data_IF_333668599949
#
_entry.id   IF_333668599949
#
_cell.length_a   1.000
_cell.length_b   1.000
_cell.length_c   1.000
_cell.angle_alpha   90.00
_cell.angle_beta   90.00
_cell.angle_gamma   90.00
#
_symmetry.space_group_name_H-M   'P 1'
#
loop_
_entity.id
_entity.type
_entity.pdbx_description
1 polymer ?
#
# COMPACT_ATOMS: atom_id res chain seq x y z
N UNK A 1 9.71 23.90 -29.88
CA UNK A 1 8.69 22.96 -28.91
C UNK A 1 7.46 22.61 -28.85
N UNK A 2 7.03 21.86 -29.18
CA UNK A 2 5.41 21.07 -29.38
C UNK A 2 5.10 21.53 -27.96
N UNK A 3 4.11 21.41 -27.69
CA UNK A 3 3.12 21.48 -26.29
C UNK A 3 2.68 20.03 -25.96
N UNK A 4 2.43 19.64 -25.29
CA UNK A 4 2.16 18.25 -25.12
C UNK A 4 0.87 18.09 -25.38
N UNK A 5 -0.12 19.08 -25.89
CA UNK A 5 -2.09 19.38 -26.37
C UNK A 5 -1.53 19.01 -27.85
N UNK A 6 -0.56 19.73 -28.20
CA UNK A 6 -0.59 19.85 -29.84
C UNK A 6 0.06 18.50 -30.24
N UNK A 7 0.86 17.80 -29.18
CA UNK A 7 0.98 16.14 -29.66
C UNK A 7 -0.03 14.99 -29.66
N UNK A 8 -0.81 15.09 -28.39
CA UNK A 8 -2.21 14.80 -28.66
C UNK A 8 -3.27 15.24 -29.88
N UNK A 9 -3.48 16.31 -30.06
CA UNK A 9 -4.61 16.31 -31.45
C UNK A 9 -3.53 15.68 -32.30
N UNK A 10 -2.49 15.64 -32.86
CA UNK A 10 -2.09 14.70 -34.08
C UNK A 10 -2.34 13.33 -34.57
N UNK A 11 -2.81 12.94 -32.90
CA UNK A 11 -2.82 11.85 -32.50
C UNK A 11 -4.11 10.66 -33.22
N UNK A 12 -4.01 9.50 -34.03
CA UNK A 12 -5.20 8.79 -34.32
C UNK A 12 -5.94 8.66 -33.03
N UNK A 13 -7.02 8.16 -33.40
CA UNK A 13 -8.51 8.41 -32.40
C UNK A 13 -7.87 6.91 -31.06
N UNK A 14 -7.37 5.87 -32.04
CA UNK A 14 -6.78 4.83 -31.75
C UNK A 14 -5.54 5.21 -30.01
N UNK A 15 -4.71 5.57 -30.69
CA UNK A 15 -3.65 5.98 -29.57
C UNK A 15 -4.42 6.97 -28.35
N UNK A 16 -5.40 7.70 -28.78
CA UNK A 16 -5.63 9.06 -27.78
C UNK A 16 -6.07 8.20 -26.52
N UNK A 17 -7.01 7.11 -26.39
CA UNK A 17 -7.52 6.38 -25.29
C UNK A 17 -6.38 5.91 -24.63
N UNK A 18 -5.50 5.27 -25.14
CA UNK A 18 -3.80 4.57 -24.67
C UNK A 18 -3.19 5.81 -23.93
N UNK A 19 -3.22 6.90 -24.43
CA UNK A 19 -2.37 7.88 -23.50
C UNK A 19 -3.43 8.80 -22.52
N UNK A 20 -4.67 8.84 -22.36
CA UNK A 20 -5.71 9.21 -21.43
C UNK A 20 -5.29 8.14 -20.30
N UNK A 21 -5.09 6.87 -20.53
CA UNK A 21 -5.32 5.83 -19.95
C UNK A 21 -3.85 5.91 -19.00
N UNK A 22 -2.51 6.39 -20.22
CA UNK A 22 -1.50 6.32 -19.15
C UNK A 22 -1.44 7.64 -18.50
N UNK A 23 -2.25 8.71 -18.75
CA UNK A 23 -1.62 9.86 -17.89
C UNK A 23 -2.55 9.75 -16.70
N UNK A 24 -3.96 8.60 -16.65
CA UNK A 24 -4.54 8.59 -15.32
C UNK A 24 -3.82 7.69 -14.61
N UNK A 25 -3.07 6.33 -14.74
CA UNK A 25 -1.75 5.94 -14.50
C UNK A 25 -0.77 6.73 -13.80
N UNK A 26 -0.54 7.49 -14.69
CA UNK A 26 0.90 8.02 -13.83
C UNK A 26 0.24 9.26 -12.76
N UNK A 27 -1.21 9.76 -13.16
CA UNK A 27 -1.88 10.33 -11.83
C UNK A 27 -1.88 9.82 -10.38
N UNK A 28 -2.33 8.34 -10.76
CA UNK A 28 -2.44 7.16 -9.60
C UNK A 28 -1.01 6.98 -8.59
N UNK A 29 -0.15 6.67 -9.87
CA UNK A 29 0.77 5.93 -9.32
C UNK A 29 1.72 7.32 -8.54
N UNK A 30 1.49 8.44 -8.67
CA UNK A 30 2.22 9.17 -7.85
C UNK A 30 1.52 9.33 -6.56
N UNK A 31 0.35 9.20 -6.51
CA UNK A 31 -0.71 8.88 -5.02
C UNK A 31 -0.44 7.90 -4.38
N UNK A 32 0.19 6.67 -5.34
CA UNK A 32 0.28 5.32 -4.46
C UNK A 32 1.80 5.40 -3.57
N UNK A 33 2.55 5.98 -4.15
CA UNK A 33 3.72 6.30 -3.69
C UNK A 33 3.88 7.11 -2.11
N UNK A 34 2.83 7.42 -1.62
CA UNK A 34 2.57 8.25 -0.37
C UNK A 34 1.98 7.33 0.66
N UNK A 35 2.45 5.96 0.50
CA UNK A 35 2.10 4.66 1.50
C UNK A 35 3.27 4.53 2.39
N UNK A 36 3.90 5.29 3.64
CA UNK A 36 4.52 5.56 4.27
C UNK A 36 5.18 4.47 4.58
N UNK A 37 6.51 4.12 4.73
CA UNK A 37 7.16 3.04 4.69
C UNK A 37 6.27 2.16 6.07
N UNK A 38 6.04 1.20 5.98
CA UNK A 38 5.30 -0.10 6.67
C UNK A 38 6.60 0.13 7.87
N UNK A 39 5.80 1.17 9.52
CA UNK A 39 6.65 1.11 10.74
C UNK A 39 6.78 -0.08 11.40
N UNK A 40 6.21 -1.30 10.77
CA UNK A 40 6.10 -2.52 11.65
C UNK A 40 6.19 -2.60 13.21
N UNK A 41 5.35 -1.09 13.86
CA UNK A 41 5.75 -0.79 15.41
C UNK A 41 4.84 -1.69 16.11
N UNK A 42 4.25 -2.61 16.01
CA UNK A 42 4.22 -3.83 16.80
C UNK A 42 5.25 -5.09 17.06
N UNK A 43 6.58 -4.82 16.07
CA UNK A 43 7.23 -5.89 15.61
C UNK A 43 8.28 -5.90 16.99
N UNK A 44 8.05 -6.93 18.23
CA UNK A 44 8.96 -6.98 19.23
C UNK A 44 8.41 -5.51 21.06
N UNK A 45 6.85 -5.70 20.23
CA UNK A 45 6.68 -4.83 21.52
C UNK A 45 6.51 -6.01 22.90
N UNK A 46 5.92 -7.40 22.50
CA UNK A 46 6.01 -8.41 23.30
C UNK A 46 7.29 -8.74 23.92
N UNK A 47 8.50 -8.09 23.43
CA UNK A 47 9.20 -8.74 24.09
C UNK A 47 9.70 -8.96 25.41
N UNK A 48 9.13 -8.49 26.51
CA UNK A 48 9.83 -7.99 27.65
C UNK A 48 8.39 -9.19 28.76
N UNK A 49 7.51 -9.44 28.14
CA UNK A 49 6.67 -11.06 28.44
C UNK A 49 7.21 -12.47 27.80
N UNK A 50 7.93 -12.21 27.57
CA UNK A 50 8.68 -13.69 27.17
C UNK A 50 8.97 -14.67 28.07
N UNK A 51 9.59 -13.73 29.37
CA UNK A 51 10.14 -14.38 30.74
C UNK A 51 8.78 -15.08 31.49
N UNK A 52 7.68 -14.38 31.23
CA UNK A 52 6.68 -13.95 31.81
C UNK A 52 5.56 -15.25 31.63
N UNK A 53 5.45 -15.26 30.76
CA UNK A 53 4.54 -16.46 29.82
C UNK A 53 5.08 -17.65 29.50
N UNK A 54 4.63 -18.37 29.97
CA UNK A 54 4.61 -19.34 28.67
C UNK A 54 3.82 -19.70 27.55
N UNK A 55 4.03 -20.30 26.17
CA UNK A 55 3.11 -20.95 25.15
C UNK A 55 1.80 -21.41 25.68
N UNK A 56 1.92 -22.26 27.19
CA UNK A 56 0.61 -22.81 27.28
C UNK A 56 -0.14 -22.22 28.38
N UNK A 57 -0.06 -21.04 28.90
CA UNK A 57 -0.68 -20.08 29.95
C UNK A 57 -1.15 -19.17 28.57
N UNK A 58 -0.47 -18.67 27.83
CA UNK A 58 -1.06 -18.05 26.63
C UNK A 58 -2.50 -18.31 26.28
N UNK A 59 -2.05 -19.68 25.71
CA UNK A 59 -3.06 -21.03 25.34
C UNK A 59 -3.98 -20.69 26.09
N UNK A 60 -4.51 -21.22 27.07
CA UNK A 60 -5.33 -21.08 27.79
C UNK A 60 -5.82 -19.32 28.08
N UNK A 61 -5.25 -18.30 28.59
CA UNK A 61 -5.69 -17.38 28.50
C UNK A 61 -6.53 -16.85 27.40
N UNK A 62 -5.76 -17.36 26.25
CA UNK A 62 -6.67 -16.96 24.88
C UNK A 62 -8.09 -17.53 24.64
N UNK A 63 -8.04 -18.83 25.23
CA UNK A 63 -9.37 -19.58 25.24
C UNK A 63 -10.56 -18.61 26.32
N UNK A 64 -9.95 -18.39 27.64
CA UNK A 64 -10.94 -18.02 28.32
C UNK A 64 -11.17 -16.14 27.56
N UNK A 65 -10.65 -15.32 26.64
CA UNK A 65 -11.09 -14.42 25.80
C UNK A 65 -11.91 -14.71 24.69
N UNK A 66 -11.80 -15.80 24.09
CA UNK A 66 -12.74 -16.32 23.23
C UNK A 66 -14.24 -16.74 23.41
N UNK A 67 -14.38 -16.81 25.03
CA UNK A 67 -16.02 -17.38 25.96
C UNK A 67 -16.75 -16.24 26.31
#
# INVERSE_FOLDING_TARGET
METLKEKIEKLPPELKQEVIDFIDFLLEKRKKRTTGKLTLSWKGKLKEYRDQYTSLELQKKAMEWID
#
